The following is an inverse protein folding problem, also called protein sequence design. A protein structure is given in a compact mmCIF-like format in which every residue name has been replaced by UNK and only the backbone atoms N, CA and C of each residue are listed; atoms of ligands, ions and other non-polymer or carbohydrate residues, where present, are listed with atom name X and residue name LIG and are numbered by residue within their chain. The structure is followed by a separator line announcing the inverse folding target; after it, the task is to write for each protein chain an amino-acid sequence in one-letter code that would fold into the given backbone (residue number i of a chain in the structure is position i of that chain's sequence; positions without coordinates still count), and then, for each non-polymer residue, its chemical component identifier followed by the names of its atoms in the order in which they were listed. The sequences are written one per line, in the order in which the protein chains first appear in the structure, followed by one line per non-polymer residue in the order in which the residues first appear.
data_IF_149371568554
#
_entry.id   IF_149371568554
#
_cell.length_a   1.000
_cell.length_b   1.000
_cell.length_c   1.000
_cell.angle_alpha   90.00
_cell.angle_beta   90.00
_cell.angle_gamma   90.00
#
_symmetry.space_group_name_H-M   'P 1'
#
loop_
_entity.id
_entity.type
_entity.pdbx_description
1 polymer ?
#
# COMPACT_ATOMS: atom_id res chain seq x y z
N UNK A 1 0.66 25.80 -12.32
CA UNK A 1 1.13 25.70 -10.72
C UNK A 1 -0.58 24.55 -10.66
N UNK A 2 -0.53 23.63 -9.50
CA UNK A 2 -1.51 22.72 -9.25
C UNK A 2 -2.61 23.30 -8.66
N UNK A 3 -4.06 23.36 -8.77
CA UNK A 3 -5.23 23.40 -8.06
C UNK A 3 -6.09 22.57 -7.29
N UNK A 4 -7.20 22.72 -6.99
CA UNK A 4 -8.16 21.73 -6.62
C UNK A 4 -9.59 22.40 -7.46
N UNK A 5 -10.48 21.66 -7.55
CA UNK A 5 -11.82 21.23 -7.94
C UNK A 5 -12.59 20.73 -7.90
N UNK A 6 -14.00 20.83 -7.72
CA UNK A 6 -14.98 19.74 -7.07
C UNK A 6 -15.58 19.24 -8.85
N UNK A 7 -15.68 18.10 -8.66
CA UNK A 7 -16.18 17.01 -9.65
C UNK A 7 -17.16 15.88 -9.72
N UNK A 8 -18.30 15.93 -10.03
CA UNK A 8 -18.63 14.21 -10.09
C UNK A 8 -18.29 13.07 -10.89
N UNK A 9 -17.21 13.59 -11.73
CA UNK A 9 -16.95 12.68 -12.47
C UNK A 9 -17.79 12.36 -14.01
N UNK A 10 -18.77 12.98 -14.52
CA UNK A 10 -19.93 12.81 -15.05
C UNK A 10 -20.27 14.22 -16.19
N UNK A 11 -18.74 14.92 -15.89
CA UNK A 11 -18.80 16.57 -16.51
C UNK A 11 -19.24 17.73 -16.05
N UNK A 12 -19.60 17.38 -14.55
CA UNK A 12 -20.39 18.71 -13.50
C UNK A 12 -19.23 19.08 -12.37
N UNK A 13 -19.58 20.61 -12.47
CA UNK A 13 -18.55 21.29 -11.88
C UNK A 13 -18.83 21.92 -10.88
N UNK A 14 -18.41 22.21 -9.61
CA UNK A 14 -18.97 23.51 -8.71
C UNK A 14 -18.37 24.73 -9.65
N UNK A 15 -19.75 25.67 -8.75
CA UNK A 15 -19.58 27.30 -9.77
C UNK A 15 -20.17 27.97 -8.69
N UNK A 16 -19.31 29.18 -8.32
CA UNK A 16 -20.35 30.28 -7.27
C UNK A 16 -20.84 30.63 -7.87
N UNK A 17 -22.35 31.16 -8.29
CA UNK A 17 -23.14 31.27 -8.67
C UNK A 17 -23.30 33.37 -8.16
N UNK A 18 -23.05 34.18 -9.11
CA UNK A 18 -22.78 35.50 -8.94
C UNK A 18 -23.79 36.34 -7.75
N UNK A 19 -25.53 35.75 -8.55
CA UNK A 19 -26.52 36.93 -7.55
C UNK A 19 -26.46 36.58 -6.19
N UNK A 20 -26.85 34.64 -5.99
CA UNK A 20 -26.99 34.37 -5.05
C UNK A 20 -25.79 34.01 -4.08
N UNK A 21 -24.62 34.07 -4.32
CA UNK A 21 -23.45 33.69 -3.48
C UNK A 21 -23.67 32.15 -3.23
N UNK A 22 -24.29 31.34 -3.75
CA UNK A 22 -24.16 29.89 -3.58
C UNK A 22 -23.62 28.88 -4.64
N UNK A 23 -23.34 27.79 -3.92
CA UNK A 23 -22.54 26.67 -4.89
C UNK A 23 -23.58 25.59 -5.58
N UNK A 24 -23.46 26.03 -7.17
CA UNK A 24 -24.28 25.16 -7.82
C UNK A 24 -23.29 24.59 -8.46
N UNK A 25 -23.78 23.26 -9.38
CA UNK A 25 -22.88 21.97 -10.36
C UNK A 25 -23.22 22.85 -11.85
N UNK A 26 -22.70 22.83 -12.68
CA UNK A 26 -22.82 23.28 -14.08
C UNK A 26 -21.75 22.34 -15.10
N UNK A 27 -21.85 22.27 -16.10
CA UNK A 27 -21.69 21.44 -17.00
C UNK A 27 -20.36 21.22 -17.88
N UNK A 28 -19.66 22.19 -18.01
CA UNK A 28 -18.64 23.02 -18.09
C UNK A 28 -17.26 23.02 -17.21
N UNK A 29 -16.33 22.49 -17.65
CA UNK A 29 -15.01 22.56 -17.02
C UNK A 29 -14.52 23.88 -17.00
N UNK A 30 -14.59 24.96 -17.54
CA UNK A 30 -14.25 26.56 -17.50
C UNK A 30 -14.72 27.19 -16.58
N UNK A 31 -15.64 27.13 -16.34
CA UNK A 31 -16.85 27.75 -15.13
C UNK A 31 -16.67 27.03 -13.69
N UNK A 32 -15.97 26.52 -13.54
CA UNK A 32 -15.87 25.20 -12.20
C UNK A 32 -15.07 26.45 -11.50
N UNK A 33 -15.26 26.42 -10.51
CA UNK A 33 -14.25 27.62 -9.16
C UNK A 33 -13.18 26.37 -9.23
N UNK A 34 -11.87 27.26 -9.13
CA UNK A 34 -10.60 26.57 -9.04
C UNK A 34 -10.17 27.23 -7.84
N UNK A 35 -9.28 26.48 -6.95
CA UNK A 35 -8.69 26.64 -5.61
C UNK A 35 -7.08 26.43 -5.51
N UNK A 36 -6.58 27.14 -4.88
CA UNK A 36 -4.92 27.31 -4.74
C UNK A 36 -4.79 26.23 -3.48
N UNK A 37 -5.38 26.54 -2.50
CA UNK A 37 -5.60 25.83 -1.29
C UNK A 37 -6.36 25.00 -0.90
N UNK A 38 -5.87 23.28 -0.85
CA UNK A 38 -7.24 22.25 -0.41
C UNK A 38 -8.15 22.40 1.00
N UNK A 39 -7.45 23.09 1.45
CA UNK A 39 -8.33 23.43 3.24
C UNK A 39 -9.68 23.97 2.31
N UNK A 40 -9.86 25.34 1.63
CA UNK A 40 -10.31 26.04 1.13
C UNK A 40 -11.38 25.24 0.66
N UNK A 41 -11.27 24.51 -0.59
CA UNK A 41 -12.35 23.56 -1.17
C UNK A 41 -12.66 22.17 -0.46
N UNK A 42 -12.19 21.55 0.63
CA UNK A 42 -12.71 21.23 1.57
C UNK A 42 -13.30 21.57 2.42
N UNK A 43 -13.72 22.31 2.93
CA UNK A 43 -14.70 23.83 3.51
C UNK A 43 -15.98 23.70 2.52
N UNK A 44 -15.63 23.78 0.98
CA UNK A 44 -16.56 24.30 0.20
C UNK A 44 -17.69 23.15 -0.13
N UNK A 45 -16.89 21.56 0.10
CA UNK A 45 -17.50 20.58 -0.17
C UNK A 45 -17.98 20.11 1.01
N UNK A 46 -17.51 20.06 2.32
CA UNK A 46 -18.22 19.39 3.73
C UNK A 46 -18.89 20.50 4.29
N UNK A 47 -18.97 22.20 4.03
CA UNK A 47 -19.52 22.99 4.36
C UNK A 47 -20.65 23.68 3.92
N UNK A 48 -20.51 24.39 2.63
CA UNK A 48 -20.70 25.20 1.66
C UNK A 48 -21.68 24.76 0.61
N UNK A 49 -22.02 23.30 0.31
CA UNK A 49 -22.84 22.91 -0.98
C UNK A 49 -23.93 22.13 0.01
N UNK A 50 -25.10 22.13 -1.10
CA UNK A 50 -26.47 21.29 -0.23
C UNK A 50 -26.02 19.87 -0.21
N UNK A 51 -26.52 18.91 0.91
CA UNK A 51 -26.51 17.77 1.07
C UNK A 51 -26.28 16.62 -0.11
N UNK A 52 -26.96 17.25 -1.17
CA UNK A 52 -27.53 16.21 -2.50
C UNK A 52 -26.28 16.48 -3.23
N UNK A 53 -25.32 17.52 -3.28
CA UNK A 53 -23.74 17.99 -3.46
C UNK A 53 -22.92 17.34 -3.19
N UNK A 54 -22.94 17.08 -1.66
CA UNK A 54 -21.35 16.80 -0.82
C UNK A 54 -21.55 15.39 -1.64
N UNK A 55 -22.30 14.52 -1.33
CA UNK A 55 -22.45 12.80 -1.54
C UNK A 55 -22.07 12.47 -2.82
N UNK A 56 -22.27 12.95 -3.61
CA UNK A 56 -21.76 12.93 -4.95
C UNK A 56 -20.76 13.68 -5.83
N UNK A 57 -20.20 14.46 -5.05
CA UNK A 57 -19.05 15.52 -5.61
C UNK A 57 -17.83 14.86 -5.25
N UNK A 58 -16.43 15.06 -5.57
CA UNK A 58 -15.33 14.83 -4.78
C UNK A 58 -14.24 15.92 -5.71
N UNK A 59 -13.29 16.01 -4.65
CA UNK A 59 -12.07 17.12 -4.83
C UNK A 59 -10.78 16.32 -6.39
N UNK A 60 -10.66 16.87 -7.08
CA UNK A 60 -9.86 16.87 -8.34
C UNK A 60 -8.31 17.41 -8.22
N UNK A 61 -7.17 17.53 -8.64
CA UNK A 61 -6.18 17.96 -8.99
C UNK A 61 -5.96 18.72 -10.26
N UNK A 62 -5.94 19.85 -10.72
CA UNK A 62 -5.87 20.41 -11.76
C UNK A 62 -5.11 21.52 -12.04
N UNK A 63 -4.47 21.42 -13.34
CA UNK A 63 -3.16 22.31 -13.73
C UNK A 63 -4.39 23.80 -13.91
N UNK A 64 -4.02 24.99 -13.30
CA UNK A 64 -3.90 26.30 -13.58
C UNK A 64 -3.12 27.26 -14.46
N UNK A 65 -3.26 27.90 -15.00
CA UNK A 65 -2.92 28.52 -16.34
C UNK A 65 -2.45 30.04 -15.27
N UNK A 66 -1.52 31.02 -15.75
CA UNK A 66 -1.09 32.17 -15.12
C UNK A 66 -2.18 32.89 -15.41
N UNK A 67 -3.04 33.39 -15.66
CA UNK A 67 -4.04 34.04 -16.16
C UNK A 67 -5.23 33.78 -14.91
N UNK A 68 -5.72 32.71 -14.65
CA UNK A 68 -5.98 32.28 -13.56
C UNK A 68 -5.97 32.62 -12.02
N UNK A 69 -4.28 32.86 -11.85
CA UNK A 69 -3.77 33.45 -10.55
C UNK A 69 -4.50 34.98 -9.93
N UNK A 70 -4.46 35.43 -11.34
CA UNK A 70 -4.59 37.25 -10.75
C UNK A 70 -6.16 37.64 -10.65
N UNK A 71 -7.17 36.82 -10.65
CA UNK A 71 -8.49 36.76 -10.07
C UNK A 71 -8.65 36.29 -8.65
N UNK A 72 -7.59 35.39 -8.38
CA UNK A 72 -7.48 35.09 -7.25
C UNK A 72 -6.34 36.07 -5.99
N UNK A 73 -5.96 36.76 -6.41
CA UNK A 73 -4.77 37.62 -5.63
C UNK A 73 -5.70 38.69 -5.46
N UNK A 74 -6.57 38.99 -6.98
CA UNK A 74 -7.29 40.72 -6.34
C UNK A 74 -8.29 40.38 -4.99
N UNK A 75 -8.65 39.55 -5.32
CA UNK A 75 -9.36 39.52 -4.16
C UNK A 75 -9.04 39.32 -2.47
N UNK A 76 -7.71 38.83 -2.55
CA UNK A 76 -7.39 38.67 -1.65
C UNK A 76 -6.57 39.92 -0.79
N UNK A 77 -6.25 40.94 -2.18
CA UNK A 77 -5.52 42.27 -1.76
C UNK A 77 -6.97 43.53 -1.66
N UNK A 78 -7.88 42.99 -1.66
CA UNK A 78 -9.32 43.91 -1.87
C UNK A 78 -9.66 43.97 -0.29
N UNK A 79 -8.96 42.96 0.66
CA UNK A 79 -9.76 42.97 2.00
C UNK A 79 -8.75 43.29 3.08
N UNK A 80 -8.79 44.48 3.56
CA UNK A 80 -8.41 45.27 4.64
C UNK A 80 -6.84 45.97 4.57
N UNK A 81 -6.52 47.18 4.56
CA UNK A 81 -5.48 48.05 4.81
C UNK A 81 -4.89 48.30 6.37
N UNK A 82 -3.36 48.11 6.32
CA UNK A 82 -2.93 49.04 7.04
C UNK A 82 -1.81 48.91 7.18
N UNK A 83 -0.99 49.71 6.35
CA UNK A 83 0.75 49.65 6.89
C UNK A 83 0.63 51.15 7.69
N UNK A 84 1.50 50.92 8.92
CA UNK A 84 2.36 52.01 9.58
C UNK A 84 3.29 51.98 10.33
N UNK A 85 4.76 51.87 10.27
CA UNK A 85 5.86 52.10 10.97
C UNK A 85 6.03 52.11 12.27
N UNK A 86 7.40 50.74 12.64
CA UNK A 86 8.37 51.70 13.64
C UNK A 86 9.66 50.49 13.17
N UNK A 87 10.86 51.80 12.90
CA UNK A 87 11.64 51.25 12.68
C UNK A 87 13.02 51.13 14.25
N UNK A 88 13.60 50.08 13.76
CA UNK A 88 14.90 50.03 14.42
C UNK A 88 14.78 49.27 15.97
N UNK A 89 15.74 47.92 15.99
CA UNK A 89 16.60 47.33 16.89
C UNK A 89 17.08 46.14 16.14
N UNK A 90 18.34 46.14 15.74
CA UNK A 90 18.96 44.38 15.24
C UNK A 90 19.26 44.52 16.89
N UNK A 91 19.02 43.35 17.60
CA UNK A 91 19.43 42.54 18.41
C UNK A 91 18.59 41.37 19.04
N UNK A 92 18.53 40.25 19.00
CA UNK A 92 18.07 39.22 19.63
C UNK A 92 16.91 38.65 19.12
N UNK A 93 16.98 37.95 17.40
CA UNK A 93 15.55 37.01 17.61
C UNK A 93 16.17 35.65 18.06
N UNK A 94 15.96 35.59 20.14
CA UNK A 94 15.73 34.38 20.13
C UNK A 94 14.01 33.97 19.89
N UNK A 95 14.20 32.56 19.60
CA UNK A 95 13.29 31.98 19.28
C UNK A 95 11.46 32.57 20.13
N UNK A 96 11.11 33.63 19.34
CA UNK A 96 9.92 34.18 20.16
C UNK A 96 8.57 33.54 19.33
N UNK A 97 7.78 32.59 19.81
CA UNK A 97 6.25 31.88 19.70
C UNK A 97 6.22 30.68 19.15
N UNK A 98 7.08 29.75 19.96
CA UNK A 98 6.91 28.31 20.54
C UNK A 98 6.08 27.87 21.59
N UNK A 99 5.14 27.24 21.88
CA UNK A 99 4.28 27.35 23.35
C UNK A 99 5.53 26.05 23.96
N UNK A 100 6.43 26.26 24.51
CA UNK A 100 7.38 25.49 24.80
C UNK A 100 7.10 24.62 25.95
N UNK A 101 5.92 25.04 26.43
CA UNK A 101 4.99 23.37 27.71
C UNK A 101 4.29 22.95 26.89
N UNK A 102 3.60 23.48 26.09
CA UNK A 102 3.24 22.34 24.92
C UNK A 102 4.27 20.85 24.96
N UNK A 103 5.04 21.91 24.27
CA UNK A 103 6.18 21.13 23.37
C UNK A 103 6.77 20.17 24.71
N UNK A 104 7.16 20.62 25.57
CA UNK A 104 7.31 20.00 26.93
C UNK A 104 6.24 18.71 26.86
N UNK A 105 5.30 19.09 27.13
CA UNK A 105 4.27 17.85 27.37
C UNK A 105 3.83 16.66 26.52
N UNK A 106 3.77 17.28 24.76
CA UNK A 106 4.06 16.67 24.09
C UNK A 106 5.52 15.37 23.65
N UNK A 107 6.16 15.80 24.16
CA UNK A 107 7.59 14.95 24.61
C UNK A 107 7.91 14.02 25.69
N UNK A 108 7.00 14.43 26.93
CA UNK A 108 6.98 13.57 27.68
C UNK A 108 5.65 12.04 27.38
N UNK A 109 5.12 12.64 26.76
CA UNK A 109 4.47 11.25 26.43
C UNK A 109 5.18 9.88 25.90
N UNK A 110 4.89 8.75 26.28
CA UNK A 110 5.92 7.79 26.19
C UNK A 110 5.82 7.56 24.45
N UNK A 111 6.77 7.58 23.76
CA UNK A 111 6.69 6.86 22.55
C UNK A 111 6.54 5.44 22.32
N UNK A 112 5.76 4.89 21.74
CA UNK A 112 5.41 3.51 21.56
C UNK A 112 7.10 2.74 21.28
N UNK A 113 7.07 1.60 21.97
CA UNK A 113 7.85 0.75 21.39
C UNK A 113 8.06 0.36 19.85
N UNK A 114 9.46 0.71 19.12
CA UNK A 114 9.32 0.37 17.40
C UNK A 114 9.42 -0.64 17.28
N UNK A 115 8.49 -1.85 17.38
CA UNK A 115 8.44 -3.28 16.57
C UNK A 115 8.98 -3.11 15.20
N UNK A 116 9.51 -2.84 14.89
CA UNK A 116 10.01 -2.76 13.33
C UNK A 116 10.72 -4.13 13.04
N UNK A 117 11.82 -3.88 14.27
CA UNK A 117 12.85 -5.53 13.68
C UNK A 117 12.15 -6.60 13.74
N UNK A 118 10.79 -6.69 14.44
CA UNK A 118 10.90 -8.40 14.93
C UNK A 118 9.65 -8.47 13.48
N UNK A 119 9.04 -7.23 12.84
CA UNK A 119 8.74 -7.30 11.67
C UNK A 119 9.26 -7.88 10.48
N UNK A 120 10.54 -7.29 10.88
CA UNK A 120 11.43 -7.53 9.81
C UNK A 120 12.25 -8.67 9.89
N UNK A 121 12.08 -9.31 10.75
CA UNK A 121 12.50 -10.94 11.11
C UNK A 121 11.29 -12.06 10.70
N UNK A 122 10.39 -11.58 11.02
CA UNK A 122 8.67 -12.56 10.72
C UNK A 122 8.73 -12.46 9.10
N UNK A 123 8.90 -11.28 8.41
CA UNK A 123 8.73 -11.38 7.08
C UNK A 123 10.05 -11.80 6.16
N UNK A 124 11.30 -12.29 7.06
CA UNK A 124 11.99 -12.74 6.12
C UNK A 124 12.18 -14.14 6.82
N UNK A 125 11.75 -14.98 7.65
CA UNK A 125 11.10 -16.18 8.09
C UNK A 125 10.06 -16.67 7.43
N UNK A 126 9.57 -15.62 6.62
CA UNK A 126 7.98 -16.39 5.55
C UNK A 126 8.31 -16.32 4.29
N UNK A 127 9.57 -15.35 3.88
CA UNK A 127 10.15 -16.04 2.63
C UNK A 127 11.33 -17.08 2.70
N UNK A 128 11.61 -17.21 3.41
CA UNK A 128 12.79 -18.65 3.85
C UNK A 128 11.59 -19.58 3.86
N UNK A 129 10.82 -19.78 4.44
CA UNK A 129 9.84 -21.11 4.73
C UNK A 129 9.04 -20.91 3.72
N UNK A 130 8.64 -20.07 2.36
CA UNK A 130 8.35 -19.94 1.13
C UNK A 130 8.97 -20.89 0.21
N UNK A 131 10.68 -20.80 0.40
CA UNK A 131 11.60 -21.08 -0.59
C UNK A 131 11.82 -22.66 -0.58
N UNK A 132 11.78 -22.98 0.68
CA UNK A 132 11.96 -24.15 1.51
C UNK A 132 10.35 -25.30 0.99
N UNK A 133 9.42 -24.92 1.54
CA UNK A 133 8.17 -25.53 0.86
C UNK A 133 7.70 -25.64 -0.93
N UNK A 134 8.63 -24.90 -1.76
CA UNK A 134 8.95 -24.75 -3.13
C UNK A 134 10.09 -25.77 -3.51
N UNK A 135 11.19 -26.15 -2.77
CA UNK A 135 11.74 -26.93 -3.02
C UNK A 135 11.26 -28.10 -2.72
N UNK A 136 11.13 -28.23 -1.32
CA UNK A 136 10.09 -29.38 -0.66
C UNK A 136 9.24 -30.10 -2.13
N UNK A 137 8.31 -29.25 -2.18
CA UNK A 137 6.98 -30.12 -3.56
C UNK A 137 8.03 -30.54 -4.61
N UNK A 138 9.14 -29.80 -5.22
CA UNK A 138 9.94 -30.28 -6.27
C UNK A 138 10.55 -31.83 -5.91
N UNK A 139 11.33 -32.08 -4.61
CA UNK A 139 11.86 -32.81 -3.98
C UNK A 139 10.32 -34.29 -3.76
N UNK A 140 9.47 -33.66 -3.90
CA UNK A 140 8.06 -34.50 -3.64
C UNK A 140 7.36 -35.28 -4.73
N UNK A 141 7.37 -34.15 -5.95
CA UNK A 141 7.12 -34.59 -7.40
C UNK A 141 8.11 -35.75 -8.32
N UNK A 142 9.55 -35.74 -7.72
CA UNK A 142 9.98 -36.40 -8.39
C UNK A 142 10.43 -37.58 -7.58
N UNK A 143 10.65 -38.03 -6.30
CA UNK A 143 9.68 -38.66 -5.18
C UNK A 143 8.30 -39.67 -5.52
N UNK A 144 7.59 -38.69 -6.09
CA UNK A 144 6.35 -39.28 -6.53
C UNK A 144 6.51 -40.36 -8.34
N UNK A 145 7.13 -39.75 -8.96
CA UNK A 145 7.49 -40.40 -10.06
C UNK A 145 8.74 -41.14 -9.75
N UNK A 146 9.44 -41.46 -9.13
CA UNK A 146 10.07 -42.78 -8.56
C UNK A 146 9.42 -44.40 -8.33
N UNK A 147 8.82 -43.41 -7.12
CA UNK A 147 7.87 -44.52 -6.58
C UNK A 147 7.04 -45.05 -7.88
N UNK A 148 6.25 -44.50 -8.47
CA UNK A 148 5.19 -44.84 -10.05
C UNK A 148 6.09 -45.67 -10.80
N UNK A 149 7.68 -45.50 -11.27
CA UNK A 149 8.41 -46.23 -11.96
C UNK A 149 8.36 -47.59 -10.86
N UNK A 150 8.73 -47.72 -10.04
CA UNK A 150 8.83 -48.66 -9.14
C UNK A 150 7.60 -49.44 -9.42
N UNK A 151 6.36 -49.23 -8.82
CA UNK A 151 5.00 -49.98 -9.03
C UNK A 151 4.75 -50.48 -10.86
N UNK A 152 5.89 -49.81 -11.59
CA UNK A 152 4.96 -50.22 -12.61
C UNK A 152 6.26 -51.20 -13.14
N UNK A 153 8.02 -51.20 -12.50
CA UNK A 153 8.42 -52.19 -12.54
C UNK A 153 8.38 -53.29 -12.00
N UNK A 154 7.63 -53.56 -10.34
CA UNK A 154 6.98 -54.57 -9.94
C UNK A 154 5.39 -55.23 -10.71
N UNK A 155 4.78 -54.63 -12.12
CA UNK A 155 3.67 -54.98 -12.65
C UNK A 155 4.58 -55.60 -13.34
N UNK A 156 5.58 -54.92 -13.86
CA UNK A 156 6.20 -55.94 -15.41
C UNK A 156 6.84 -57.04 -14.93
N UNK A 157 7.17 -56.95 -13.63
CA UNK A 157 7.91 -58.31 -13.25
C UNK A 157 7.05 -59.47 -13.01
N UNK A 158 5.81 -58.99 -12.32
CA UNK A 158 4.43 -59.91 -12.05
C UNK A 158 4.09 -60.73 -13.44
N UNK A 159 3.66 -59.73 -14.70
CA UNK A 159 3.10 -60.04 -15.84
C UNK A 159 4.52 -60.78 -16.66
N UNK A 160 5.84 -60.59 -16.62
CA UNK A 160 6.75 -61.25 -17.58
C UNK A 160 7.28 -62.59 -16.66
N UNK A 161 7.07 -63.24 -15.70
CA UNK A 161 7.12 -63.98 -14.68
C UNK A 161 6.22 -65.08 -14.46
N UNK A 162 6.45 -66.57 -14.25
CA UNK A 162 5.41 -67.25 -13.77
C UNK A 162 5.67 -67.54 -12.17
N UNK A 163 4.91 -66.78 -11.42
CA UNK A 163 5.67 -66.14 -10.01
C UNK A 163 4.56 -67.90 -9.13
N UNK A 164 5.50 -69.01 -8.04
CA UNK A 164 4.78 -69.43 -6.77
C UNK A 164 3.93 -68.59 -6.05
N UNK A 165 3.09 -69.19 -5.37
CA UNK A 165 2.18 -68.42 -4.35
C UNK A 165 3.02 -67.66 -3.31
N UNK A 166 4.11 -68.04 -2.96
CA UNK A 166 5.28 -67.58 -2.16
C UNK A 166 5.62 -66.26 -2.88
N UNK A 167 6.49 -66.01 -4.32
CA UNK A 167 6.74 -65.56 -4.70
C UNK A 167 5.62 -64.68 -4.95
N UNK A 168 4.53 -64.64 -5.62
CA UNK A 168 3.48 -63.69 -5.82
C UNK A 168 3.07 -62.65 -4.33
N UNK A 169 3.14 -63.92 -2.98
CA UNK A 169 2.68 -62.73 -1.76
C UNK A 169 3.72 -62.00 -1.26
N UNK A 170 4.87 -62.23 -1.69
CA UNK A 170 6.29 -60.83 -1.68
C UNK A 170 6.25 -59.98 -2.69
N UNK A 171 5.76 -60.17 -3.74
CA UNK A 171 5.66 -59.13 -5.00
C UNK A 171 4.31 -57.91 -4.64
N UNK A 172 3.15 -58.96 -4.23
CA UNK A 172 1.79 -58.24 -3.15
C UNK A 172 2.30 -57.23 -2.15
N UNK A 173 3.17 -57.90 -1.26
CA UNK A 173 3.64 -56.91 0.02
C UNK A 173 4.72 -55.42 -0.64
N UNK A 174 5.28 -56.01 -1.42
CA UNK A 174 6.21 -54.78 -2.21
C UNK A 174 5.31 -54.02 -3.31
N UNK A 175 4.45 -54.49 -3.76
CA UNK A 175 3.30 -53.37 -4.27
C UNK A 175 2.53 -52.81 -3.16
N UNK A 176 1.68 -53.22 -1.83
CA UNK A 176 1.42 -52.44 -1.16
C UNK A 176 2.28 -51.67 -0.18
N UNK A 177 3.45 -52.04 0.08
CA UNK A 177 4.30 -50.82 0.51
C UNK A 177 4.83 -50.04 -0.55
N UNK A 178 5.30 -50.05 -1.66
CA UNK A 178 4.87 -48.54 -2.65
C UNK A 178 3.61 -48.09 -2.79
N UNK A 179 2.53 -48.56 -2.90
CA UNK A 179 1.24 -48.01 -2.93
C UNK A 179 0.92 -46.90 -1.75
N UNK A 180 1.61 -47.31 -0.43
CA UNK A 180 1.23 -46.57 1.15
C UNK A 180 1.94 -45.59 1.03
N UNK A 181 3.36 -45.74 0.22
CA UNK A 181 4.72 -44.85 0.01
C UNK A 181 3.70 -43.72 -0.61
N UNK A 182 3.25 -43.66 -1.62
CA UNK A 182 2.78 -42.81 -2.68
C UNK A 182 1.55 -42.64 -1.81
N UNK A 183 0.94 -43.17 -1.12
CA UNK A 183 -0.17 -42.40 -0.62
C UNK A 183 0.64 -41.11 0.46
N UNK A 184 1.08 -41.15 1.45
CA UNK A 184 2.18 -40.41 2.09
C UNK A 184 2.81 -39.13 1.34
N UNK A 185 3.46 -39.13 0.53
CA UNK A 185 3.46 -38.07 -0.67
C UNK A 185 2.59 -37.33 -1.11
N UNK A 186 1.17 -38.18 -1.58
CA UNK A 186 0.15 -36.99 -2.28
C UNK A 186 0.03 -36.71 -0.93
N UNK A 187 -0.29 -37.12 -0.38
CA UNK A 187 -1.05 -36.52 0.83
C UNK A 187 -0.35 -35.26 1.40
N UNK A 188 1.28 -35.09 1.84
CA UNK A 188 2.01 -33.78 1.83
C UNK A 188 2.20 -33.11 0.39
N UNK A 189 1.94 -33.42 -0.51
CA UNK A 189 1.95 -32.87 -1.96
C UNK A 189 0.95 -31.88 -2.12
N UNK A 190 -0.29 -32.72 -1.49
CA UNK A 190 -1.20 -31.83 -1.52
C UNK A 190 -1.70 -30.80 -1.08
N UNK A 191 -1.07 -30.90 1.19
CA UNK A 191 -1.16 -30.00 1.73
C UNK A 191 -0.19 -28.64 1.01
N UNK A 192 0.79 -29.02 0.51
CA UNK A 192 1.91 -28.15 -0.02
C UNK A 192 1.67 -27.19 -1.16
N UNK A 193 0.58 -27.71 -1.60
CA UNK A 193 0.36 -27.65 -3.25
C UNK A 193 -0.95 -26.35 -2.92
N UNK A 194 -1.67 -26.26 -1.47
CA UNK A 194 -2.49 -26.02 -1.28
C UNK A 194 -1.99 -24.37 -0.97
N UNK A 195 -1.07 -24.55 0.13
CA UNK A 195 -0.03 -23.54 1.07
C UNK A 195 0.58 -22.73 -0.67
N UNK A 196 1.02 -23.27 -1.75
CA UNK A 196 1.74 -22.27 -2.56
C UNK A 196 0.24 -21.72 -3.60
N UNK A 197 -0.83 -22.44 -3.89
CA UNK A 197 -1.55 -21.78 -4.01
C UNK A 197 -2.87 -20.51 -3.95
N UNK A 198 -2.20 -20.45 -2.18
CA UNK A 198 -2.53 -19.04 -1.62
C UNK A 198 -1.59 -17.85 -2.31
N UNK A 199 -1.26 -18.08 -3.22
CA UNK A 199 -0.63 -16.71 -4.06
C UNK A 199 -0.03 -15.84 -3.20
N UNK A 200 0.72 -16.55 -2.19
CA UNK A 200 1.55 -15.18 -1.62
C UNK A 200 2.53 -14.48 -2.69
N UNK A 201 1.89 -13.11 -3.16
CA UNK A 201 2.50 -12.74 -4.44
C UNK A 201 4.15 -12.20 -3.95
N UNK A 202 4.97 -13.26 -4.69
CA UNK A 202 6.43 -13.08 -4.62
C UNK A 202 6.71 -11.42 -4.98
N UNK A 203 6.05 -10.70 -5.76
CA UNK A 203 6.71 -9.51 -6.16
C UNK A 203 5.93 -8.44 -4.56
N UNK A 204 5.33 -8.80 -4.53
CA UNK A 204 4.83 -7.99 -2.54
C UNK A 204 5.71 -8.17 -1.89
N UNK A 205 6.44 -9.56 -1.44
CA UNK A 205 6.94 -9.76 -0.88
C UNK A 205 8.26 -9.14 -1.35
N UNK A 206 8.93 -9.00 -1.94
CA UNK A 206 10.53 -8.55 -2.57
C UNK A 206 9.97 -6.61 -2.63
N UNK A 207 8.76 -6.36 -3.30
CA UNK A 207 8.63 -4.95 -2.63
C UNK A 207 8.77 -4.69 -1.11
N UNK A 208 8.13 -5.44 0.02
CA UNK A 208 8.33 -5.29 1.22
C UNK A 208 9.72 -5.09 1.64
N UNK A 209 10.94 -6.41 1.07
CA UNK A 209 11.89 -6.46 1.34
C UNK A 209 12.95 -4.76 0.88
N UNK A 210 12.07 -4.83 -0.20
CA UNK A 210 12.95 -3.51 -0.39
C UNK A 210 12.42 -1.85 -0.03
N UNK A 211 11.23 -1.97 0.60
CA UNK A 211 10.95 -0.84 1.33
C UNK A 211 11.85 -1.34 2.81
N UNK A 212 12.12 -2.40 3.32
CA UNK A 212 12.80 -2.62 4.60
C UNK A 212 14.69 -1.99 4.56
N UNK A 213 14.94 -2.44 2.85
CA UNK A 213 16.48 -1.84 3.07
C UNK A 213 16.42 -0.52 2.56
N UNK A 214 15.22 0.31 2.07
CA UNK A 214 15.15 1.77 1.91
C UNK A 214 14.80 2.17 3.29
N UNK A 215 14.47 1.83 4.19
CA UNK A 215 13.94 2.53 5.25
C UNK A 215 14.94 2.75 6.23
N UNK A 216 16.36 1.69 6.13
CA UNK A 216 17.57 2.01 6.68
C UNK A 216 18.31 3.30 6.27
N UNK A 217 17.90 3.58 4.90
CA UNK A 217 18.56 4.40 4.20
C UNK A 217 18.13 6.02 4.29
N UNK A 218 17.02 6.03 5.06
CA UNK A 218 15.89 7.46 4.79
C UNK A 218 16.34 8.67 4.84
N UNK A 219 16.35 9.32 3.87
CA UNK A 219 16.95 11.10 4.56
C UNK A 219 15.31 11.72 4.97
N UNK A 220 15.75 12.33 5.79
CA UNK A 220 14.76 13.14 5.94
C UNK A 220 14.84 14.79 5.19
N UNK A 221 13.56 15.21 4.58
CA UNK A 221 13.75 16.35 4.37
C UNK A 221 12.80 17.09 4.75
N UNK A 222 12.94 18.40 5.04
CA UNK A 222 12.09 19.48 5.66
C UNK A 222 11.18 19.82 4.97
N UNK A 223 9.95 19.63 5.58
CA UNK A 223 8.69 20.34 4.61
C UNK A 223 7.83 21.35 5.48
N UNK A 224 8.47 21.91 6.50
CA UNK A 224 7.73 22.77 7.24
C UNK A 224 8.54 24.15 7.64
N UNK A 225 9.39 23.43 8.68
CA UNK A 225 10.25 24.26 9.17
C UNK A 225 11.55 24.33 8.75
N UNK A 226 11.77 24.36 7.88
CA UNK A 226 13.15 24.22 6.93
C UNK A 226 14.47 25.11 7.75
N UNK A 227 13.66 26.30 8.26
CA UNK A 227 14.82 27.07 8.69
C UNK A 227 15.47 26.63 9.71
N UNK A 228 15.14 25.18 10.34
CA UNK A 228 15.77 24.47 11.54
C UNK A 228 16.66 23.65 11.21
N UNK A 229 16.90 23.45 9.78
CA UNK A 229 18.11 22.79 9.19
C UNK A 229 18.72 23.18 8.13
N UNK A 230 18.96 24.75 8.28
CA UNK A 230 19.86 25.37 7.61
C UNK A 230 21.57 25.69 8.29
#
# INVERSE_FOLDING_TARGET
MIGYMLTNGKGYYISKDKFNGKFVSIGNKRWGCKWIEYNRIENVLRNSLSKNLRDNFYIIEVEMNNDELKDTVDYIVSGKANKDKYISDNNNLTCKNLNIDKIKQEISTPIRENELDKIKKDVNLFSDTLKDLRKRKQELLDLQSEVDKEISDIYHYIELNNLNAYQGWLMYKMLQYRLKRRRVIKDELSIIKHLVKCNINTQSLSEIQDMIKNMDNRKYTPRVLSDLFK
#
